data_IF_718686789606
#
_entry.id   IF_718686789606
#
_cell.length_a   1.000
_cell.length_b   1.000
_cell.length_c   1.000
_cell.angle_alpha   90.00
_cell.angle_beta   90.00
_cell.angle_gamma   90.00
#
_symmetry.space_group_name_H-M   'P 1'
#
loop_
_entity.id
_entity.type
_entity.pdbx_description
1 polymer ?
#
# COMPACT_ATOMS: atom_id res chain seq x y z
N UNK A 1 -19.42 9.38 3.85
CA UNK A 1 -18.34 8.78 4.13
C UNK A 1 -16.94 8.47 3.59
N UNK A 2 -16.03 8.95 4.08
CA UNK A 2 -14.25 9.14 3.40
C UNK A 2 -13.89 7.69 3.48
N UNK A 3 -13.83 6.94 2.43
CA UNK A 3 -13.11 5.62 1.92
C UNK A 3 -11.50 5.54 2.43
N UNK A 4 -11.15 4.81 3.08
CA UNK A 4 -9.21 4.72 2.92
C UNK A 4 -8.90 3.84 1.67
N UNK A 5 -7.76 4.30 1.54
CA UNK A 5 -7.18 3.21 0.57
C UNK A 5 -7.00 2.22 1.38
N UNK A 6 -6.98 0.88 0.09
CA UNK A 6 -6.44 -0.45 0.76
C UNK A 6 -4.73 -0.36 0.97
N UNK A 7 -4.57 -0.69 2.32
CA UNK A 7 -3.65 -1.16 2.77
C UNK A 7 -2.36 -1.97 3.17
N UNK A 8 -1.10 -2.12 3.05
CA UNK A 8 -0.65 -3.64 2.60
C UNK A 8 0.26 -3.69 3.68
N UNK A 9 0.57 -4.31 4.71
CA UNK A 9 1.57 -4.82 5.30
C UNK A 9 2.84 -5.04 4.65
N UNK A 10 3.01 -5.61 3.53
CA UNK A 10 3.77 -6.12 2.83
C UNK A 10 4.27 -4.79 1.78
N UNK A 11 4.30 -3.61 2.26
CA UNK A 11 4.65 -2.56 1.45
C UNK A 11 6.47 -2.70 0.94
N UNK A 12 7.24 -3.47 1.31
CA UNK A 12 8.05 -3.64 1.14
C UNK A 12 8.26 -5.18 -0.26
N UNK A 13 6.78 -5.46 -0.90
CA UNK A 13 6.68 -6.33 -1.72
C UNK A 13 6.26 -5.67 -3.10
N UNK A 14 5.52 -4.28 -2.93
CA UNK A 14 5.54 -3.47 -4.08
C UNK A 14 6.31 -2.42 -3.74
N UNK A 15 7.41 -1.63 -3.55
CA UNK A 15 7.92 -0.91 -3.33
C UNK A 15 7.42 0.60 -4.35
N UNK A 16 6.81 0.05 -5.49
CA UNK A 16 6.25 0.80 -6.35
C UNK A 16 4.68 1.70 -5.63
N UNK A 17 3.93 0.70 -5.05
CA UNK A 17 2.97 1.47 -4.59
C UNK A 17 3.44 2.50 -3.37
N UNK A 18 4.04 2.41 -2.88
CA UNK A 18 4.57 2.75 -1.42
C UNK A 18 4.97 4.59 -1.82
N UNK A 19 5.70 4.41 -3.01
CA UNK A 19 6.19 5.77 -3.61
C UNK A 19 6.60 5.38 -5.15
N UNK A 20 6.35 6.56 -5.70
CA UNK A 20 6.43 6.34 -7.64
C UNK A 20 7.70 6.33 -7.82
N UNK A 21 8.97 6.64 -6.34
CA UNK A 21 10.31 7.01 -7.14
C UNK A 21 10.84 5.79 -6.76
N UNK A 22 10.34 4.73 -6.65
CA UNK A 22 11.10 3.38 -6.22
C UNK A 22 10.56 2.66 -7.70
N UNK A 23 10.09 3.40 -8.52
CA UNK A 23 9.76 3.31 -10.17
C UNK A 23 11.06 2.47 -10.79
N UNK A 24 11.56 1.26 -11.13
CA UNK A 24 13.01 1.41 -11.77
C UNK A 24 14.47 0.93 -10.69
N UNK A 25 14.05 1.13 -9.95
CA UNK A 25 15.14 1.13 -8.54
C UNK A 25 16.09 -0.20 -8.61
N UNK A 26 15.68 -1.37 -8.98
CA UNK A 26 16.72 -2.53 -9.57
C UNK A 26 17.25 -2.31 -10.91
N UNK A 27 18.02 -2.45 -11.23
CA UNK A 27 19.04 -2.83 -12.41
C UNK A 27 18.17 -3.30 -13.71
N UNK A 28 17.59 -4.61 -13.22
CA UNK A 28 16.21 -5.55 -13.88
C UNK A 28 14.84 -5.41 -13.73
N UNK A 29 14.41 -5.66 -15.13
CA UNK A 29 13.02 -5.63 -14.77
C UNK A 29 12.00 -6.22 -13.68
N UNK A 30 11.28 -5.78 -13.06
CA UNK A 30 10.43 -6.47 -11.53
C UNK A 30 9.23 -6.39 -12.10
N UNK A 31 8.45 -7.72 -11.39
CA UNK A 31 7.00 -7.90 -11.57
C UNK A 31 6.85 -7.96 -10.08
N UNK A 32 5.59 -7.69 -9.56
CA UNK A 32 4.86 -8.20 -8.29
C UNK A 32 3.43 -8.49 -8.18
N UNK A 33 3.00 -8.95 -7.09
CA UNK A 33 1.66 -9.70 -7.28
C UNK A 33 1.81 -9.34 -5.68
N UNK A 34 0.56 -8.81 -5.05
CA UNK A 34 -0.15 -8.87 -3.45
C UNK A 34 -1.24 -9.54 -3.76
N UNK A 35 -1.70 -10.43 -2.88
CA UNK A 35 -3.08 -10.89 -2.46
C UNK A 35 -3.23 -10.31 -0.96
N UNK A 36 -4.36 -9.55 -1.10
CA UNK A 36 -4.42 -9.41 0.73
C UNK A 36 -6.36 -9.95 0.70
N UNK A 37 -6.31 -10.38 1.95
CA UNK A 37 -7.75 -10.52 2.34
C UNK A 37 -7.62 -10.43 3.73
N UNK A 38 -9.11 -9.51 4.00
CA UNK A 38 -9.15 -8.49 5.43
C UNK A 38 -10.19 -8.75 5.89
N UNK A 39 -9.86 -8.90 7.26
CA UNK A 39 -11.32 -10.13 8.09
C UNK A 39 -12.09 -11.02 7.53
N UNK A 40 -11.47 -12.21 6.69
CA UNK A 40 -11.82 -13.15 6.08
C UNK A 40 -13.28 -14.28 6.56
N UNK A 41 -13.39 -14.10 7.86
CA UNK A 41 -14.47 -14.33 8.99
C UNK A 41 -15.62 -13.82 9.30
N UNK A 42 -15.29 -12.62 8.53
CA UNK A 42 -16.67 -11.59 8.01
C UNK A 42 -17.16 -11.46 7.28
N UNK A 43 -18.81 -11.64 6.86
CA UNK A 43 -19.63 -11.76 5.57
C UNK A 43 -19.16 -10.14 5.00
N UNK A 44 -18.94 -10.46 3.61
CA UNK A 44 -18.37 -9.35 3.23
C UNK A 44 -16.94 -8.71 3.40
N UNK A 45 -16.15 -9.47 3.35
CA UNK A 45 -14.59 -9.42 3.60
C UNK A 45 -14.12 -8.66 2.27
N UNK A 46 -12.78 -7.60 2.65
CA UNK A 46 -12.00 -6.99 1.78
C UNK A 46 -10.95 -7.49 1.00
N UNK A 47 -10.85 -7.95 -0.33
CA UNK A 47 -10.18 -8.38 -1.25
C UNK A 47 -9.54 -7.71 -2.45
N UNK A 48 -8.15 -7.75 -2.35
CA UNK A 48 -7.53 -6.81 -2.86
C UNK A 48 -6.42 -7.81 -2.99
N UNK A 49 -6.20 -7.20 -4.88
CA UNK A 49 -5.09 -7.78 -5.66
C UNK A 49 -4.27 -6.44 -5.74
N UNK A 50 -3.33 -6.99 -6.24
CA UNK A 50 -2.20 -5.80 -6.69
C UNK A 50 -1.35 -6.06 -7.63
N UNK A 51 -1.41 -5.75 -8.97
CA UNK A 51 0.11 -6.23 -9.64
C UNK A 51 0.84 -4.87 -9.76
N UNK A 52 2.54 -5.26 -10.20
CA UNK A 52 3.15 -4.27 -10.44
C UNK A 52 4.06 -4.70 -10.75
N UNK A 53 4.45 -4.05 -12.20
CA UNK A 53 5.48 -4.02 -13.16
C UNK A 53 6.39 -2.45 -12.98
N UNK A 54 8.05 -2.77 -13.12
CA UNK A 54 8.83 -1.54 -12.87
C UNK A 54 10.00 -2.07 -13.95
N UNK A 55 10.77 -0.88 -14.20
CA UNK A 55 12.15 -1.14 -15.29
C UNK A 55 12.88 0.20 -15.01
N UNK A 56 14.12 -0.17 -15.35
CA UNK A 56 15.00 1.36 -15.29
C UNK A 56 15.84 1.32 -16.93
N UNK A 57 15.04 2.27 -17.50
CA UNK A 57 15.93 2.69 -18.52
C UNK A 57 17.08 3.61 -18.19
N UNK A 58 18.35 2.80 -18.60
CA UNK A 58 19.88 3.22 -18.72
C UNK A 58 19.89 4.26 -19.39
N UNK A 59 19.80 4.46 -20.51
CA UNK A 59 19.53 5.41 -21.85
C UNK A 59 18.93 6.93 -21.33
N UNK A 60 18.31 6.52 -20.36
CA UNK A 60 17.38 8.18 -20.08
C UNK A 60 17.64 8.04 -18.50
N UNK A 61 18.10 7.31 -17.70
CA UNK A 61 18.55 7.35 -16.56
C UNK A 61 17.59 7.74 -15.46
N UNK A 62 16.13 6.87 -15.86
CA UNK A 62 14.82 7.36 -15.88
C UNK A 62 13.95 5.51 -15.12
N UNK A 63 13.44 5.58 -14.44
CA UNK A 63 12.34 4.42 -14.47
C UNK A 63 11.08 4.44 -14.60
N UNK A 64 10.61 3.41 -15.24
CA UNK A 64 9.09 3.44 -15.29
C UNK A 64 8.40 2.70 -14.91
N UNK A 65 6.86 2.34 -14.15
CA UNK A 65 6.32 1.72 -13.27
C UNK A 65 4.77 1.91 -14.56
N UNK A 66 4.15 0.77 -13.68
CA UNK A 66 2.32 0.29 -13.67
C UNK A 66 2.14 -0.24 -12.78
N UNK A 67 1.25 0.22 -12.12
CA UNK A 67 0.83 -0.44 -11.32
C UNK A 67 -1.10 -1.00 -11.12
N UNK A 68 -1.29 -1.62 -11.07
CA UNK A 68 -2.91 -2.48 -11.54
C UNK A 68 -3.65 -2.72 -10.15
N UNK A 69 -4.25 -1.74 -9.58
CA UNK A 69 -4.77 -2.85 -8.34
C UNK A 69 -6.60 -2.77 -8.57
N UNK A 70 -7.45 -4.04 -8.08
CA UNK A 70 -8.55 -4.39 -8.07
C UNK A 70 -8.90 -4.73 -6.33
N UNK A 71 -9.64 -3.91 -5.94
CA UNK A 71 -10.41 -3.94 -4.72
C UNK A 71 -12.16 -4.36 -5.08
N UNK A 72 -12.32 -5.26 -3.83
CA UNK A 72 -13.46 -5.57 -3.64
C UNK A 72 -14.01 -5.70 -2.13
N UNK A 73 -15.12 -5.14 -1.53
CA UNK A 73 -15.37 -5.65 -0.57
C UNK A 73 -17.01 -4.95 -0.32
N UNK A 74 -17.69 -5.47 0.78
CA UNK A 74 -18.95 -5.38 1.10
C UNK A 74 -19.73 -6.60 -0.10
N UNK A 75 -19.51 -8.18 0.80
CA UNK A 75 -19.93 -8.96 -0.35
C UNK A 75 -19.79 -8.96 -2.38
N UNK A 76 -18.82 -8.05 -2.20
CA UNK A 76 -18.37 -7.23 -3.60
C UNK A 76 -19.50 -6.03 -4.31
N UNK A 77 -20.58 -6.25 -3.88
CA UNK A 77 -20.78 -4.80 -3.96
C UNK A 77 -20.36 -3.80 -4.36
N UNK A 78 -19.03 -3.41 -3.34
CA UNK A 78 -18.32 -1.80 -3.49
C UNK A 78 -17.13 -2.83 -4.41
N UNK A 79 -16.81 -2.35 -5.60
CA UNK A 79 -15.82 -2.27 -6.33
C UNK A 79 -14.46 -0.91 -6.38
N UNK A 80 -13.84 -1.02 -6.67
CA UNK A 80 -12.45 -0.73 -7.06
C UNK A 80 -11.55 -0.87 -8.07
N UNK A 81 -11.14 -0.25 -8.98
CA UNK A 81 -10.40 -0.20 -9.61
C UNK A 81 -9.34 0.69 -10.37
N UNK A 82 -7.73 0.53 -10.13
CA UNK A 82 -6.82 1.81 -10.48
C UNK A 82 -5.78 1.10 -11.76
N UNK A 83 -5.28 2.01 -12.48
CA UNK A 83 -4.13 1.78 -13.12
C UNK A 83 -3.23 3.13 -12.97
N UNK A 84 -2.25 3.16 -12.89
CA UNK A 84 -1.02 4.05 -12.64
C UNK A 84 0.00 3.88 -13.08
N UNK A 85 -0.10 4.76 -13.81
CA UNK A 85 1.76 4.98 -14.52
C UNK A 85 2.58 6.23 -13.50
N UNK A 86 4.12 5.24 -13.73
CA UNK A 86 4.81 5.86 -12.09
C UNK A 86 6.26 6.32 -13.37
N UNK A 87 6.84 7.54 -13.26
CA UNK A 87 7.87 7.69 -13.73
C UNK A 87 9.00 8.48 -12.94
N UNK A 88 10.00 7.78 -13.00
CA UNK A 88 10.75 8.51 -11.78
C UNK A 88 12.33 9.02 -12.63
N UNK A 89 12.91 9.97 -12.34
CA UNK A 89 14.38 10.31 -12.83
C UNK A 89 15.07 10.22 -11.62
N UNK A 90 16.31 9.48 -12.13
CA UNK A 90 17.73 9.57 -11.24
C UNK A 90 18.76 10.46 -11.37
N UNK A 91 18.71 10.67 -10.22
CA UNK A 91 19.93 11.89 -10.06
C UNK A 91 21.30 11.50 -9.04
N UNK A 92 22.47 11.10 -9.61
CA UNK A 92 23.51 10.89 -8.75
C UNK A 92 24.76 12.34 -8.39
N UNK A 93 23.66 12.80 -6.82
CA UNK A 93 24.69 13.63 -6.36
C UNK A 93 25.87 13.45 -5.92
N UNK A 94 26.28 12.20 -5.63
CA UNK A 94 27.98 11.73 -5.37
C UNK A 94 27.80 10.31 -5.62
N UNK A 95 29.30 9.44 -5.91
CA UNK A 95 29.18 7.94 -5.93
C UNK A 95 28.28 7.47 -5.13
N UNK A 96 27.56 6.79 -5.48
CA UNK A 96 26.73 5.43 -4.74
C UNK A 96 25.93 6.71 -3.59
N UNK A 97 25.18 7.68 -4.27
CA UNK A 97 24.12 8.51 -3.17
C UNK A 97 23.35 9.18 -4.49
N UNK A 98 22.35 8.48 -4.49
CA UNK A 98 21.25 9.23 -5.28
C UNK A 98 20.10 9.68 -4.92
N UNK A 99 19.28 10.70 -5.66
CA UNK A 99 17.78 11.20 -5.23
C UNK A 99 17.08 11.20 -6.89
N UNK A 100 16.01 9.98 -6.43
CA UNK A 100 14.79 10.29 -7.31
C UNK A 100 13.65 10.68 -7.17
N UNK A 101 13.51 12.22 -7.92
CA UNK A 101 12.03 12.58 -7.89
C UNK A 101 10.95 11.91 -8.76
N UNK A 102 9.75 11.86 -8.76
CA UNK A 102 8.87 10.66 -9.29
C UNK A 102 7.48 11.43 -9.70
N UNK A 103 6.51 11.43 -10.67
CA UNK A 103 5.48 11.44 -10.80
C UNK A 103 4.54 10.14 -10.87
N UNK A 104 3.37 10.69 -10.81
CA UNK A 104 2.81 9.40 -11.11
C UNK A 104 0.55 9.87 -11.59
N UNK A 105 0.30 9.49 -12.44
CA UNK A 105 -0.96 9.54 -13.27
C UNK A 105 -1.54 8.41 -13.28
N UNK A 106 -2.94 7.96 -12.29
CA UNK A 106 -3.54 7.06 -12.32
C UNK A 106 -5.07 7.30 -13.05
N UNK A 107 -5.99 6.22 -13.50
CA UNK A 107 -7.46 6.09 -13.53
C UNK A 107 -7.75 4.99 -12.67
N UNK A 108 -8.87 5.59 -12.12
CA UNK A 108 -9.76 5.08 -11.12
C UNK A 108 -10.96 5.13 -11.45
N UNK A 109 -11.51 3.42 -10.98
CA UNK A 109 -13.06 3.18 -11.27
C UNK A 109 -13.44 2.91 -9.91
N UNK A 110 -14.68 3.83 -9.38
CA UNK A 110 -15.08 2.96 -7.98
C UNK A 110 -16.80 3.10 -8.26
N UNK A 111 -17.11 2.08 -8.16
CA UNK A 111 -18.07 1.41 -8.30
C UNK A 111 -19.19 0.76 -7.41
N UNK A 112 -20.48 0.62 -6.93
CA UNK A 112 -21.41 0.05 -6.53
C UNK A 112 -22.30 -0.72 -7.00
N UNK A 113 -22.20 -1.69 -6.91
CA UNK A 113 -23.64 -2.88 -7.34
C UNK A 113 -24.62 -2.45 -5.66
N UNK A 114 -25.10 -1.66 -5.91
CA UNK A 114 -26.63 -1.95 -4.98
C UNK A 114 -27.74 -3.05 -5.37
N UNK A 115 -27.68 -3.58 -5.94
CA UNK A 115 -28.25 -4.80 -6.09
C UNK A 115 -27.62 -6.31 -5.29
N UNK A 116 -26.68 -6.11 -5.08
CA UNK A 116 -26.36 -6.70 -3.57
C UNK A 116 -25.88 -6.43 -2.35
N UNK A 117 -26.90 -5.32 -2.17
CA UNK A 117 -27.16 -4.57 -0.98
C UNK A 117 -28.72 -4.97 -0.22
N UNK A 118 -29.01 -5.21 0.80
CA UNK A 118 -29.97 -5.14 1.65
C UNK A 118 -29.85 -3.96 2.15
N UNK A 119 -31.25 -2.88 1.87
CA UNK A 119 -31.33 -1.75 2.72
C UNK A 119 -32.76 -2.13 3.73
N UNK A 120 -32.52 -1.10 4.87
CA UNK A 120 -33.59 -0.48 5.73
C UNK A 120 -34.78 -1.12 5.46
N UNK A 121 -35.20 -0.14 4.39
CA UNK A 121 -36.56 -0.38 3.70
C UNK A 121 -36.89 -1.53 3.52
N UNK A 122 -36.11 -2.41 2.72
CA UNK A 122 -36.57 -3.69 2.56
C UNK A 122 -36.88 -4.79 3.83
N UNK A 123 -35.68 -4.83 4.99
CA UNK A 123 -35.51 -5.40 6.08
C UNK A 123 -37.25 -4.59 6.90
N UNK A 124 -37.37 -3.60 6.99
CA UNK A 124 -38.60 -3.11 7.73
C UNK A 124 -39.89 -4.08 6.71
N UNK A 125 -39.56 -3.80 5.35
CA UNK A 125 -41.07 -5.01 4.00
C UNK A 125 -40.79 -5.97 4.32
N UNK A 126 -40.19 -7.06 4.91
CA UNK A 126 -39.87 -7.82 4.90
C UNK A 126 -38.67 -8.91 4.16
N UNK A 127 -37.84 -8.11 3.66
CA UNK A 127 -36.57 -8.51 3.02
C UNK A 127 -36.90 -8.85 1.40
N UNK A 128 -37.36 -9.76 0.96
CA UNK A 128 -38.27 -9.88 -0.19
C UNK A 128 -39.07 -8.84 -1.39
N UNK A 129 -38.68 -7.57 -0.98
CA UNK A 129 -39.32 -6.31 -1.53
C UNK A 129 -38.19 -5.47 -2.33
N UNK A 130 -38.46 -5.14 -3.67
CA UNK A 130 -37.34 -4.06 -3.86
C UNK A 130 -37.24 -2.92 -3.13
N UNK A 131 -36.58 -2.58 -2.69
CA UNK A 131 -35.94 -1.04 -2.44
C UNK A 131 -36.62 0.07 -3.14
N UNK A 132 -36.85 0.91 -2.41
CA UNK A 132 -37.25 2.21 -3.30
C UNK A 132 -36.31 3.13 -3.12
N UNK A 133 -35.64 3.14 -2.74
CA UNK A 133 -33.95 4.36 -2.89
C UNK A 133 -33.77 3.79 -5.14
N UNK A 134 -33.83 5.09 -5.35
CA UNK A 134 -33.38 5.17 -6.21
C UNK A 134 -32.09 5.28 -7.10
N UNK A 135 -31.52 3.63 -6.67
CA UNK A 135 -29.87 3.51 -6.90
C UNK A 135 -29.54 2.96 -7.86
N UNK A 136 -29.44 3.71 -9.05
CA UNK A 136 -28.90 3.62 -10.34
C UNK A 136 -27.69 3.21 -10.41
N UNK A 137 -27.20 1.72 -10.47
CA UNK A 137 -25.94 1.46 -10.50
C UNK A 137 -25.04 2.53 -10.72
N UNK A 138 -23.93 3.61 -9.99
CA UNK A 138 -23.24 4.63 -10.11
C UNK A 138 -21.80 3.53 -10.20
N UNK A 139 -21.20 3.96 -11.25
CA UNK A 139 -19.73 4.26 -11.30
C UNK A 139 -19.16 5.52 -11.38
N UNK A 140 -18.27 6.04 -10.99
CA UNK A 140 -17.45 7.25 -10.85
C UNK A 140 -15.82 6.92 -11.08
N UNK A 141 -15.91 7.44 -12.35
CA UNK A 141 -14.23 7.64 -13.21
C UNK A 141 -13.85 9.14 -13.04
N UNK A 142 -12.28 8.42 -12.13
CA UNK A 142 -11.25 9.58 -11.96
C UNK A 142 -9.95 9.51 -12.54
N UNK A 143 -9.46 10.73 -12.53
CA UNK A 143 -7.75 10.47 -12.79
C UNK A 143 -7.17 10.75 -11.27
N UNK A 144 -6.49 9.98 -10.73
CA UNK A 144 -5.37 10.55 -9.97
C UNK A 144 -4.17 10.38 -9.74
N UNK A 145 -3.48 11.72 -9.21
CA UNK A 145 -2.19 11.95 -9.88
C UNK A 145 -1.52 12.46 -8.19
N UNK A 146 -0.11 11.85 -8.51
CA UNK A 146 0.85 11.65 -7.00
C UNK A 146 2.11 12.33 -7.36
N UNK A 147 2.97 12.50 -6.82
CA UNK A 147 4.07 12.88 -6.33
C UNK A 147 5.42 11.71 -5.42
N UNK A 148 6.63 11.70 -5.96
CA UNK A 148 7.44 11.12 -4.35
C UNK A 148 8.62 11.73 -5.00
N UNK A 149 9.39 11.68 -3.60
CA UNK A 149 11.14 11.18 -3.78
C UNK A 149 11.43 10.32 -3.07
N UNK A 150 12.50 9.90 -3.39
CA UNK A 150 13.34 9.02 -2.71
C UNK A 150 14.73 9.28 -3.16
N UNK A 151 15.28 9.37 -1.82
CA UNK A 151 17.34 9.50 -1.71
C UNK A 151 17.16 7.73 -1.02
N UNK A 152 18.47 7.29 -1.90
CA UNK A 152 18.67 6.30 -1.30
C UNK A 152 20.75 5.85 -1.71
N UNK A 153 21.07 4.81 -0.95
CA UNK A 153 22.31 4.56 -1.08
C UNK A 153 22.21 3.19 -0.84
N UNK A 154 23.62 2.47 -0.83
CA UNK A 154 23.52 0.97 -0.86
C UNK A 154 23.33 0.38 0.70
N UNK A 155 22.77 1.06 1.49
CA UNK A 155 22.55 0.65 2.77
C UNK A 155 21.16 1.13 3.18
N UNK A 156 20.61 2.09 2.76
CA UNK A 156 19.84 2.98 3.46
C UNK A 156 18.95 3.82 2.44
N UNK A 157 17.51 3.78 2.30
CA UNK A 157 16.85 4.96 1.95
C UNK A 157 15.90 5.52 2.66
N UNK A 158 15.30 6.58 1.76
CA UNK A 158 14.45 7.83 2.77
C UNK A 158 13.47 7.55 1.55
N UNK A 159 12.24 8.83 1.57
CA UNK A 159 11.28 8.48 0.62
C UNK A 159 9.86 9.16 1.41
N UNK A 160 9.46 10.29 0.35
CA UNK A 160 8.50 10.81 1.29
C UNK A 160 7.51 10.73 -0.48
N UNK A 161 5.96 10.15 -0.30
CA UNK A 161 5.01 10.66 -1.39
C UNK A 161 4.03 11.36 -0.99
N UNK A 162 3.23 11.68 -2.00
CA UNK A 162 1.88 12.98 -1.96
C UNK A 162 1.13 11.72 -2.68
N UNK A 163 -0.70 11.68 -2.51
CA UNK A 163 -1.15 10.76 -3.39
C UNK A 163 -2.43 11.72 -3.49
N UNK A 164 -3.29 11.77 -4.55
CA UNK A 164 -4.37 12.51 -4.90
C UNK A 164 -4.37 14.03 -4.63
N UNK A 165 -3.07 14.21 -5.27
CA UNK A 165 -2.75 15.48 -5.14
C UNK A 165 -3.32 16.57 -5.84
N UNK A 166 -4.70 16.21 -6.98
CA UNK A 166 -5.81 16.39 -7.53
C UNK A 166 -6.98 16.46 -6.43
N UNK A 167 -7.20 15.95 -5.38
CA UNK A 167 -8.05 15.78 -4.70
C UNK A 167 -9.57 15.14 -5.73
N UNK A 168 -9.75 14.09 -5.96
CA UNK A 168 -10.57 14.05 -7.21
C UNK A 168 -11.79 14.01 -6.75
N UNK A 169 -13.02 14.04 -7.35
CA UNK A 169 -14.11 13.80 -6.40
C UNK A 169 -14.81 12.41 -7.08
N UNK A 170 -14.89 11.35 -5.83
CA UNK A 170 -14.84 10.34 -5.67
C UNK A 170 -16.83 9.66 -5.47
N UNK A 171 -17.42 10.79 -5.33
CA UNK A 171 -18.47 10.57 -4.66
C UNK A 171 -19.96 9.86 -5.67
N UNK A 172 -19.78 8.31 -4.85
CA UNK A 172 -21.00 7.97 -5.57
C UNK A 172 -22.51 8.09 -5.52
N UNK A 173 -22.63 9.09 -4.84
CA UNK A 173 -24.10 9.70 -4.66
C UNK A 173 -23.83 10.86 -5.25
N UNK A 174 -25.39 11.80 -5.39
CA UNK A 174 -25.36 13.43 -5.46
C UNK A 174 -24.46 14.24 -4.95
N UNK A 175 -23.61 14.70 -4.50
CA UNK A 175 -22.39 15.77 -3.94
C UNK A 175 -21.37 15.55 -3.94
N UNK A 176 -20.52 16.73 -3.75
CA UNK A 176 -18.95 16.36 -3.58
C UNK A 176 -18.46 15.75 -2.43
N UNK A 177 -17.44 14.69 -2.76
CA UNK A 177 -16.56 13.94 -1.99
C UNK A 177 -15.07 13.65 -2.70
N UNK A 178 -14.68 14.78 -2.11
CA UNK A 178 -12.99 14.83 -2.60
C UNK A 178 -12.52 14.10 -2.13
N UNK A 179 -11.63 12.78 -2.35
CA UNK A 179 -10.53 12.27 -1.94
C UNK A 179 -9.50 13.04 -1.20
N UNK A 180 -9.20 12.78 0.15
CA UNK A 180 -8.01 13.75 0.36
C UNK A 180 -6.45 13.42 -0.04
N UNK A 181 -5.51 14.14 0.18
CA UNK A 181 -4.47 13.98 0.05
C UNK A 181 -3.66 13.32 1.34
N UNK A 182 -3.39 12.20 0.61
CA UNK A 182 -2.38 11.29 1.54
C UNK A 182 -1.06 11.39 1.21
N UNK A 183 -0.71 11.90 2.50
CA UNK A 183 1.04 11.99 2.63
C UNK A 183 1.62 10.31 3.37
N UNK A 184 3.09 9.99 3.00
CA UNK A 184 3.20 9.38 3.52
C UNK A 184 5.67 9.34 3.47
N UNK A 185 5.43 9.10 4.61
CA UNK A 185 7.29 8.78 4.41
C UNK A 185 7.71 7.62 4.90
N UNK A 186 8.60 7.24 4.25
CA UNK A 186 9.47 5.64 4.63
C UNK A 186 11.01 5.98 4.61
N UNK A 187 11.35 4.76 5.32
CA UNK A 187 13.13 4.72 5.03
C UNK A 187 12.97 3.41 5.95
N UNK A 188 14.53 2.95 5.39
CA UNK A 188 15.17 1.59 5.89
C UNK A 188 16.60 1.64 6.15
N UNK A 189 17.18 1.02 7.01
CA UNK A 189 18.44 0.90 6.88
C UNK A 189 19.09 -0.86 6.81
N UNK A 190 20.31 -1.39 6.06
CA UNK A 190 20.31 -2.61 6.15
C UNK A 190 21.48 -2.83 6.61
N UNK A 191 21.91 -3.78 7.98
CA UNK A 191 22.74 -4.17 8.51
C UNK A 191 23.17 -4.95 7.66
N UNK A 192 24.49 -5.44 6.98
CA UNK A 192 25.16 -6.57 6.55
C UNK A 192 25.71 -7.43 7.59
N UNK A 193 25.66 -8.35 7.78
CA UNK A 193 26.11 -9.43 8.97
C UNK A 193 27.32 -9.64 8.70
N UNK A 194 28.35 -9.43 8.95
CA UNK A 194 29.63 -9.90 8.40
C UNK A 194 30.34 -10.96 8.98
N UNK A 195 29.65 -12.29 9.04
CA UNK A 195 30.25 -13.80 8.90
C UNK A 195 31.66 -13.52 8.34
N UNK A 196 32.67 -13.90 9.69
CA UNK A 196 33.81 -14.20 8.89
C UNK A 196 33.96 -15.56 8.38
N UNK A 197 34.36 -16.16 7.44
CA UNK A 197 34.47 -17.02 6.43
C UNK A 197 33.33 -17.44 5.20
N UNK A 198 34.11 -16.95 3.73
CA UNK A 198 33.10 -17.37 2.84
C UNK A 198 31.72 -18.49 3.46
N UNK A 199 30.72 -18.05 2.79
CA UNK A 199 29.47 -18.85 2.57
C UNK A 199 29.14 -17.90 1.36
N UNK A 200 28.00 -18.77 0.52
CA UNK A 200 27.90 -18.51 -0.77
C UNK A 200 26.47 -17.53 -0.29
N UNK A 201 26.19 -17.23 0.53
CA UNK A 201 24.54 -16.85 1.28
C UNK A 201 24.60 -15.19 2.18
N UNK A 202 24.68 -13.90 1.54
CA UNK A 202 25.16 -12.68 2.50
C UNK A 202 23.91 -12.99 3.55
N UNK A 203 23.87 -12.35 4.69
CA UNK A 203 23.16 -12.59 5.60
C UNK A 203 23.30 -10.96 6.31
N UNK A 204 21.63 -10.28 6.02
CA UNK A 204 21.44 -9.09 6.48
C UNK A 204 20.29 -8.69 7.31
N UNK A 205 19.80 -7.66 8.18
CA UNK A 205 18.88 -7.51 9.16
C UNK A 205 18.66 -6.38 8.19
N UNK A 206 17.10 -5.71 8.42
CA UNK A 206 16.86 -4.78 7.30
C UNK A 206 15.72 -3.82 8.60
N UNK A 207 15.96 -2.93 9.09
CA UNK A 207 15.21 -2.37 9.45
C UNK A 207 14.57 -1.19 9.12
N UNK A 208 13.10 -1.10 8.90
CA UNK A 208 12.15 0.01 8.08
C UNK A 208 11.16 0.80 9.15
N UNK A 209 10.83 1.80 8.58
CA UNK A 209 9.99 2.43 8.97
C UNK A 209 8.72 2.56 8.06
N UNK A 210 6.91 2.82 8.28
CA UNK A 210 6.26 3.63 7.51
C UNK A 210 5.24 4.35 7.98
N UNK A 211 5.34 5.99 7.33
CA UNK A 211 4.41 6.83 8.55
C UNK A 211 3.58 7.00 7.01
N UNK A 212 2.45 6.82 7.71
CA UNK A 212 0.64 7.71 6.38
C UNK A 212 -0.14 8.64 7.41
N UNK A 213 -0.53 9.19 6.47
CA UNK A 213 -1.18 10.19 6.77
C UNK A 213 -2.28 11.08 5.98
N UNK A 214 -3.52 10.45 6.06
CA UNK A 214 -4.57 11.15 5.61
C UNK A 214 -6.27 11.51 6.36
N UNK A 215 -6.03 12.95 6.12
CA UNK A 215 -7.18 13.63 6.47
C UNK A 215 -7.20 13.06 8.09
N UNK A 216 -8.15 12.56 8.96
CA UNK A 216 -7.88 12.81 10.39
C UNK A 216 -6.69 11.08 10.81
N UNK A 217 -6.75 10.45 9.73
CA UNK A 217 -6.35 8.84 10.25
C UNK A 217 -4.47 9.30 9.30
N UNK A 218 -3.96 8.86 11.17
CA UNK A 218 -2.48 8.61 10.72
C UNK A 218 -1.76 7.01 11.21
N UNK A 219 -1.04 6.86 10.64
CA UNK A 219 -0.35 5.24 11.00
C UNK A 219 0.48 5.14 10.69
N UNK A 220 1.62 4.60 12.22
CA UNK A 220 2.89 4.21 11.40
C UNK A 220 3.37 2.57 11.88
N UNK A 221 3.81 2.36 11.13
CA UNK A 221 4.74 0.82 11.08
C UNK A 221 6.06 0.88 11.09
N UNK A 222 6.49 0.05 11.66
CA UNK A 222 8.05 0.14 12.51
C UNK A 222 8.37 -1.46 12.22
N UNK A 223 9.39 -1.76 11.68
CA UNK A 223 9.53 -3.38 11.90
C UNK A 223 11.15 -3.67 11.12
N UNK A 224 11.23 -5.01 11.49
CA UNK A 224 12.39 -5.49 11.17
C UNK A 224 12.25 -7.05 10.38
N UNK A 225 13.26 -7.21 9.56
CA UNK A 225 13.40 -8.45 8.78
C UNK A 225 15.11 -9.25 8.74
N UNK A 226 15.17 -10.53 8.72
CA UNK A 226 16.11 -10.76 8.69
C UNK A 226 15.77 -10.94 7.38
N UNK A 227 16.97 -11.45 6.41
CA UNK A 227 17.51 -11.95 5.22
C UNK A 227 18.37 -12.99 5.15
N UNK A 228 18.10 -14.23 5.11
CA UNK A 228 19.32 -14.85 4.54
C UNK A 228 18.66 -16.43 3.52
N UNK A 229 19.24 -16.13 2.14
CA UNK A 229 19.07 -17.16 1.31
C UNK A 229 18.58 -18.69 1.91
N UNK A 230 17.90 -19.73 1.91
CA UNK A 230 16.62 -19.53 1.33
C UNK A 230 15.58 -18.91 1.83
N UNK A 231 15.68 -18.22 3.01
CA UNK A 231 14.64 -17.37 3.81
C UNK A 231 14.75 -15.99 4.41
N UNK A 232 13.52 -15.46 4.36
CA UNK A 232 13.36 -14.48 5.29
C UNK A 232 12.64 -14.22 6.15
N UNK A 233 12.67 -13.62 7.53
CA UNK A 233 11.53 -13.62 8.15
C UNK A 233 11.55 -12.29 9.35
N UNK A 234 10.22 -11.48 9.53
CA UNK A 234 10.43 -10.30 10.32
C UNK A 234 9.28 -9.97 11.06
N UNK A 235 9.68 -9.16 11.82
CA UNK A 235 8.20 -8.81 12.81
C UNK A 235 7.96 -6.87 12.70
N UNK A 236 7.02 -6.66 12.27
CA UNK A 236 6.35 -5.30 12.02
C UNK A 236 5.28 -4.82 13.10
N UNK A 237 5.45 -3.51 13.49
CA UNK A 237 4.47 -2.89 14.87
C UNK A 237 3.49 -2.11 13.88
N UNK A 238 2.75 -1.85 13.74
CA UNK A 238 1.56 -1.09 13.41
C UNK A 238 0.53 -0.50 14.97
N UNK A 239 1.26 1.09 14.71
CA UNK A 239 0.78 1.88 15.55
C UNK A 239 1.15 3.06 16.03
N UNK A 240 0.66 4.06 16.27
CA UNK A 240 1.47 5.54 17.16
C UNK A 240 1.15 5.78 18.89
N UNK A 241 1.39 4.40 19.10
CA UNK A 241 1.52 4.43 21.21
C UNK A 241 2.03 5.61 21.66
N UNK A 242 2.72 6.33 21.34
CA UNK A 242 3.52 7.94 21.67
C UNK A 242 2.59 9.14 21.56
N UNK A 243 2.40 9.23 20.14
CA UNK A 243 2.36 10.23 19.61
C UNK A 243 0.99 11.04 18.90
N UNK A 244 -0.27 9.71 19.20
CA UNK A 244 -1.16 10.40 19.27
C UNK A 244 -2.36 9.28 19.85
N UNK A 245 -3.26 9.59 20.94
CA UNK A 245 -4.06 9.34 21.38
C UNK A 245 -5.34 9.51 21.00
N UNK A 246 -6.60 8.35 19.70
CA UNK A 246 -7.63 9.10 19.25
C UNK A 246 -8.67 9.48 20.97
N UNK A 247 -8.35 9.12 21.98
CA UNK A 247 -9.16 8.98 23.21
C UNK A 247 -8.23 9.35 24.21
N UNK A 248 -8.33 9.99 25.31
CA UNK A 248 -7.52 10.00 26.27
C UNK A 248 -7.62 8.40 26.77
N UNK A 249 -5.92 7.78 27.75
CA UNK A 249 -6.44 6.63 28.36
C UNK A 249 -6.26 5.77 27.28
N UNK A 250 -6.29 5.58 25.86
CA UNK A 250 -6.20 4.79 24.53
C UNK A 250 -4.73 4.66 23.83
N UNK A 251 -4.21 4.05 23.93
CA UNK A 251 -2.79 3.79 23.32
C UNK A 251 -3.30 3.33 22.01
N UNK A 252 -2.61 3.69 20.58
CA UNK A 252 -2.95 3.38 19.61
C UNK A 252 -2.28 2.63 19.10
N UNK A 253 -2.26 1.49 19.46
CA UNK A 253 -1.84 0.40 19.20
C UNK A 253 -2.88 -0.82 18.11
N UNK A 254 -2.74 -1.09 17.04
CA UNK A 254 -3.25 -1.71 15.92
C UNK A 254 -3.15 -3.26 15.84
N UNK A 255 -2.06 -3.78 15.04
CA UNK A 255 -1.68 -4.47 15.30
C UNK A 255 -0.48 -5.21 15.44
N UNK A 256 0.65 -6.35 15.31
CA UNK A 256 1.90 -6.85 15.29
C UNK A 256 1.50 -8.10 14.10
N UNK A 257 2.36 -7.97 13.07
CA UNK A 257 2.26 -8.52 11.92
C UNK A 257 3.81 -9.67 11.80
N UNK A 258 3.99 -10.55 12.04
CA UNK A 258 4.81 -11.47 10.86
C UNK A 258 4.81 -11.87 9.56
N UNK A 259 5.77 -12.16 9.73
CA UNK A 259 6.65 -11.93 7.93
C UNK A 259 7.23 -12.82 8.23
N UNK A 260 6.77 -14.19 7.04
CA UNK A 260 7.94 -15.02 6.65
C UNK A 260 7.80 -15.05 5.19
N UNK A 261 9.06 -15.40 4.56
CA UNK A 261 8.88 -16.25 3.13
C UNK A 261 10.31 -17.09 3.08
N UNK A 262 10.09 -17.23 1.24
CA UNK A 262 11.45 -17.86 0.67
C UNK A 262 11.65 -16.85 -0.53
N UNK A 263 13.51 -16.77 -0.73
CA UNK A 263 13.54 -16.53 -1.37
C UNK A 263 14.89 -17.16 -2.45
N UNK A 264 15.06 -17.40 -3.78
CA UNK A 264 15.91 -17.86 -4.73
C UNK A 264 16.72 -17.16 -5.50
N UNK A 265 17.34 -16.59 -5.85
CA UNK A 265 18.03 -15.87 -6.69
C UNK A 265 16.94 -14.70 -6.68
N UNK A 266 16.26 -14.06 -7.76
CA UNK A 266 15.45 -13.02 -8.14
C UNK A 266 13.96 -13.20 -7.60
N UNK A 267 13.64 -14.43 -7.51
CA UNK A 267 12.48 -14.84 -6.79
C UNK A 267 12.05 -14.68 -5.59
N UNK A 268 10.88 -13.85 -5.52
CA UNK A 268 10.49 -13.81 -3.34
C UNK A 268 9.13 -14.21 -3.57
N UNK A 269 8.78 -15.35 -2.56
CA UNK A 269 7.55 -15.35 -1.84
C UNK A 269 7.86 -15.47 -0.45
N UNK A 270 6.71 -14.00 -0.01
CA UNK A 270 6.41 -13.99 1.13
C UNK A 270 4.64 -14.21 1.29
N UNK A 271 4.67 -15.00 3.12
CA UNK A 271 3.04 -14.38 3.53
C UNK A 271 3.40 -13.86 4.67
N UNK A 272 2.60 -12.85 4.85
CA UNK A 272 2.25 -12.12 6.48
C UNK A 272 0.76 -12.18 6.91
N UNK A 273 0.43 -12.23 8.03
CA UNK A 273 -0.45 -12.19 9.19
C UNK A 273 -0.39 -10.81 10.13
N UNK A 274 -1.43 -10.57 10.25
CA UNK A 274 -1.69 -9.41 10.74
C UNK A 274 -2.71 -9.80 12.22
N UNK A 275 -1.70 -9.96 13.43
CA UNK A 275 -2.14 -10.00 14.56
C UNK A 275 -2.54 -8.72 15.30
N UNK A 276 -4.22 -8.65 15.09
CA UNK A 276 -4.26 -7.29 15.81
C UNK A 276 -4.59 -7.60 17.73
N UNK A 277 -3.99 -6.25 17.77
CA UNK A 277 -3.86 -5.94 19.19
C UNK A 277 -4.20 -5.24 20.01
N UNK A 278 -5.70 -4.23 18.71
CA UNK A 278 -6.28 -3.44 19.46
C UNK A 278 -7.35 -3.85 20.00
N UNK A 279 -8.28 -3.64 21.05
CA UNK A 279 -9.54 -3.57 21.46
C UNK A 279 -10.68 -3.16 19.91
N UNK A 280 -10.63 -3.80 19.68
CA UNK A 280 -11.83 -3.41 19.07
C UNK A 280 -12.96 -3.07 20.18
N UNK A 281 -13.67 -1.99 19.85
CA UNK A 281 -14.64 -1.51 20.53
C UNK A 281 -15.73 -0.63 19.79
#
# INVERSE_FOLDING_TARGET
MSAQDAHFTQFYATPTYLNPAFAGTTLQTRFGAIYRDQWPSIPGSFVTYNFAFDHYLSDLNSGVGLIMMHDRAGSGALRYTSVTGQYAYEIELKRKVFIRPALQIGWVSHAVDYSRLVFGDQLVRGGDVATYENLDGRSVNYTNMGTGVLFFTPRMWLGMALDHLNEPNQSLLSGESRLPRKFSMHGGYRFNIRTAVIKDHPQSVVAAFNYRAQEKYDQLDLGAYYEREPFFAGLWYRGLPLLKAYQPGYQNNDAIAILAGVMVNDLRIGYSYDLTISRLA
#
